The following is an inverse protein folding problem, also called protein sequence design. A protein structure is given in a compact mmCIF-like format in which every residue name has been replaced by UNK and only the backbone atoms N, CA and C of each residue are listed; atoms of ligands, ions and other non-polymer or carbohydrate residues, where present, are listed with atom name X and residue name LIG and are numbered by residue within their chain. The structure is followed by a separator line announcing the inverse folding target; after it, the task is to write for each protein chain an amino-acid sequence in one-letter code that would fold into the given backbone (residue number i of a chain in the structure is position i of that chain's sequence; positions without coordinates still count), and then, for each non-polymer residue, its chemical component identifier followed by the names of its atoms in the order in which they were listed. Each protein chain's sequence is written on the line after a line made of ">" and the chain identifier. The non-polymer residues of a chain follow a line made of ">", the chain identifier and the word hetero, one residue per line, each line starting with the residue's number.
data_IF_940872926525
#
_entry.id   IF_940872926525
#
_cell.length_a   1.000
_cell.length_b   1.000
_cell.length_c   1.000
_cell.angle_alpha   90.00
_cell.angle_beta   90.00
_cell.angle_gamma   90.00
#
_symmetry.space_group_name_H-M   'P 1'
#
loop_
_entity.id
_entity.type
_entity.pdbx_description
1 polymer ?
#
# COMPACT_ATOMS: atom_id res chain seq x y z
N UNK A 1 32.61 2.02 13.40
CA UNK A 1 31.72 1.35 13.06
C UNK A 1 30.58 2.10 13.30
N UNK A 2 30.04 2.25 12.18
CA UNK A 2 28.61 3.23 12.25
C UNK A 2 27.64 3.29 11.35
N UNK A 3 28.08 3.46 9.95
CA UNK A 3 26.89 3.49 8.90
C UNK A 3 26.92 2.70 7.88
N UNK A 4 27.84 1.30 7.95
CA UNK A 4 27.66 0.50 6.83
C UNK A 4 26.30 -0.18 7.42
N UNK A 5 26.58 -0.63 8.81
CA UNK A 5 25.47 -1.47 9.41
C UNK A 5 23.68 -1.23 9.38
N UNK A 6 23.82 0.52 9.39
CA UNK A 6 22.52 1.27 9.31
C UNK A 6 21.99 1.01 7.92
N UNK A 7 23.24 1.37 7.29
CA UNK A 7 22.36 1.14 5.83
C UNK A 7 22.00 -0.86 4.99
N UNK A 8 22.60 -1.38 6.15
CA UNK A 8 22.80 -3.23 5.31
C UNK A 8 21.36 -3.44 6.31
N UNK A 9 20.88 -3.11 7.75
CA UNK A 9 20.21 -3.45 8.21
C UNK A 9 18.87 -2.67 7.36
N UNK A 10 18.89 -1.54 6.75
CA UNK A 10 17.77 -1.01 6.08
C UNK A 10 17.56 -1.68 4.75
N UNK A 11 18.37 -2.07 4.20
CA UNK A 11 18.35 -2.75 3.13
C UNK A 11 17.70 -4.01 3.35
N UNK A 12 18.34 -4.68 4.35
CA UNK A 12 17.46 -5.67 4.70
C UNK A 12 16.21 -5.64 5.28
N UNK A 13 15.71 -5.06 5.57
CA UNK A 13 14.01 -4.27 5.78
C UNK A 13 12.95 -4.28 4.76
N UNK A 14 13.84 -3.75 3.89
CA UNK A 14 13.16 -3.23 2.79
C UNK A 14 12.89 -4.38 1.67
N UNK A 15 14.61 -5.53 2.04
CA UNK A 15 13.96 -7.00 1.07
C UNK A 15 12.67 -7.56 1.94
N UNK A 16 12.30 -7.61 3.42
CA UNK A 16 11.48 -7.95 3.93
C UNK A 16 10.28 -7.66 3.55
N UNK A 17 10.06 -6.20 3.46
CA UNK A 17 8.34 -5.80 2.83
C UNK A 17 8.49 -5.91 1.38
N UNK A 18 9.35 -6.54 0.54
CA UNK A 18 9.47 -6.93 -0.60
C UNK A 18 8.37 -8.47 -0.32
N UNK A 19 9.06 -9.27 0.49
CA UNK A 19 8.10 -10.64 0.97
C UNK A 19 7.45 -10.88 1.48
N UNK A 20 7.12 -9.44 2.31
CA UNK A 20 5.65 -9.10 3.28
C UNK A 20 4.45 -9.07 2.16
N UNK A 21 4.74 -8.16 1.25
CA UNK A 21 4.00 -7.80 0.05
C UNK A 21 3.53 -8.66 -1.09
N UNK A 22 4.48 -9.66 -1.09
CA UNK A 22 4.34 -11.11 -1.99
C UNK A 22 3.53 -12.07 -1.63
N UNK A 23 2.62 -12.20 -0.29
CA UNK A 23 2.20 -12.87 0.79
C UNK A 23 2.57 -13.80 0.97
N UNK A 24 4.03 -14.06 1.30
CA UNK A 24 5.24 -14.49 1.88
C UNK A 24 4.44 -14.92 3.35
N UNK A 25 4.24 -15.99 4.27
CA UNK A 25 4.23 -16.31 5.94
C UNK A 25 5.16 -15.65 6.55
N UNK A 26 5.52 -14.83 7.74
CA UNK A 26 6.16 -14.78 8.69
C UNK A 26 6.74 -15.79 9.09
N UNK A 27 6.31 -16.91 8.80
CA UNK A 27 7.47 -18.14 8.97
C UNK A 27 8.14 -18.50 7.90
N UNK A 28 7.91 -18.03 6.53
CA UNK A 28 9.07 -18.10 5.61
C UNK A 28 9.67 -17.09 5.55
N UNK A 29 9.39 -15.77 5.97
CA UNK A 29 10.37 -14.44 5.98
C UNK A 29 11.78 -14.57 7.40
N UNK A 30 11.33 -15.43 8.66
CA UNK A 30 12.49 -16.06 9.56
C UNK A 30 13.05 -17.10 9.54
N UNK A 31 12.36 -17.57 8.26
CA UNK A 31 13.54 -18.69 7.83
C UNK A 31 14.68 -18.53 6.79
N UNK A 32 14.02 -17.72 5.52
CA UNK A 32 14.84 -16.77 5.15
C UNK A 32 16.06 -15.85 5.63
N UNK A 33 15.06 -14.68 6.64
CA UNK A 33 16.44 -14.39 7.85
C UNK A 33 17.76 -14.63 8.17
N UNK A 34 17.29 -16.13 8.47
CA UNK A 34 17.85 -17.22 9.57
C UNK A 34 19.13 -17.29 8.24
N UNK A 35 18.49 -18.29 7.07
CA UNK A 35 19.45 -18.53 5.81
C UNK A 35 20.20 -17.78 4.90
N UNK A 36 19.55 -16.93 5.07
CA UNK A 36 20.72 -15.68 3.93
C UNK A 36 21.23 -14.51 4.86
N UNK A 37 20.77 -14.24 6.08
CA UNK A 37 21.89 -13.04 6.87
C UNK A 37 22.23 -14.13 8.05
N UNK A 38 22.43 -15.19 8.35
CA UNK A 38 22.74 -15.62 9.71
C UNK A 38 22.05 -14.89 10.80
N UNK A 39 20.91 -14.68 11.18
CA UNK A 39 20.33 -13.35 12.36
C UNK A 39 19.56 -14.61 12.62
N UNK A 40 19.18 -14.11 14.23
CA UNK A 40 18.26 -15.14 15.18
C UNK A 40 16.96 -14.22 14.88
N UNK A 41 16.35 -15.01 15.33
CA UNK A 41 14.83 -14.94 15.29
C UNK A 41 14.43 -13.69 16.18
N UNK A 42 14.56 -13.51 16.95
CA UNK A 42 14.35 -12.40 17.69
C UNK A 42 15.08 -10.73 16.63
N UNK A 43 15.74 -10.68 15.85
CA UNK A 43 16.36 -9.90 14.85
C UNK A 43 15.56 -9.74 13.66
N UNK A 44 14.99 -11.27 13.56
CA UNK A 44 14.09 -11.46 12.41
C UNK A 44 12.67 -10.82 13.00
N UNK A 45 12.49 -11.01 13.67
CA UNK A 45 11.02 -10.34 14.37
C UNK A 45 11.49 -9.02 14.00
N UNK A 46 11.98 -7.97 14.65
CA UNK A 46 12.39 -6.85 14.25
C UNK A 46 12.07 -6.33 12.99
N UNK A 47 13.03 -7.22 12.19
CA UNK A 47 12.60 -7.01 10.68
C UNK A 47 11.45 -6.46 10.36
N UNK A 48 10.87 -7.46 10.27
CA UNK A 48 9.62 -7.84 10.34
C UNK A 48 8.26 -6.54 10.92
N UNK A 49 8.76 -5.94 11.92
CA UNK A 49 7.98 -5.53 13.27
C UNK A 49 8.35 -4.14 11.61
N UNK A 50 9.12 -3.58 11.69
CA UNK A 50 9.56 -2.44 10.74
C UNK A 50 9.48 -2.51 9.54
N UNK A 51 9.36 -3.54 9.09
CA UNK A 51 8.90 -3.69 7.46
C UNK A 51 7.03 -3.77 7.25
N UNK A 52 6.37 -3.76 8.52
CA UNK A 52 5.00 -3.98 8.55
C UNK A 52 4.88 -2.33 8.56
N UNK A 53 5.82 -1.58 9.61
CA UNK A 53 5.51 -0.16 9.69
C UNK A 53 5.65 0.19 8.54
N UNK A 54 6.87 0.24 7.76
CA UNK A 54 7.00 1.02 6.28
C UNK A 54 5.73 0.64 5.68
N UNK A 55 5.19 -0.61 5.51
CA UNK A 55 3.67 -1.10 4.72
C UNK A 55 2.85 -0.13 5.27
N UNK A 56 2.32 0.05 6.77
CA UNK A 56 1.27 0.76 7.28
C UNK A 56 1.60 2.53 7.15
N UNK A 57 2.65 2.45 7.29
CA UNK A 57 3.34 3.98 6.59
C UNK A 57 3.20 4.33 4.97
N UNK A 58 2.98 3.67 4.23
CA UNK A 58 2.96 3.60 2.71
C UNK A 58 1.66 3.21 2.47
N UNK A 59 0.63 2.73 3.12
CA UNK A 59 -0.58 2.12 2.74
C UNK A 59 -1.34 3.54 2.99
N UNK A 60 -1.80 4.54 3.68
CA UNK A 60 -2.58 5.43 3.86
C UNK A 60 -2.33 6.45 2.33
N UNK A 61 -0.80 6.63 1.71
CA UNK A 61 -0.13 7.12 0.12
C UNK A 61 -0.87 6.20 -0.98
N UNK A 62 -0.65 5.10 -0.59
CA UNK A 62 -1.21 4.20 -2.16
C UNK A 62 -2.83 3.94 -1.88
N UNK A 63 -3.19 4.17 -0.95
CA UNK A 63 -4.96 4.36 -0.46
C UNK A 63 -5.28 5.71 -1.12
N UNK A 64 -4.61 6.60 -0.96
CA UNK A 64 -5.07 7.86 -1.45
C UNK A 64 -5.07 8.08 -3.32
N UNK A 65 -3.74 7.84 -3.77
CA UNK A 65 -3.37 7.89 -4.85
C UNK A 65 -4.58 6.78 -5.78
N UNK A 66 -5.03 5.26 -5.03
CA UNK A 66 -5.36 4.79 -5.90
C UNK A 66 -7.13 5.39 -5.86
N UNK A 67 -7.48 5.72 -5.00
CA UNK A 67 -8.91 6.46 -4.55
C UNK A 67 -8.77 7.86 -5.71
N UNK A 68 -7.87 8.51 -5.61
CA UNK A 68 -7.80 9.70 -6.51
C UNK A 68 -7.80 9.37 -8.03
N UNK A 69 -7.07 8.49 -8.39
CA UNK A 69 -7.35 7.64 -9.91
C UNK A 69 -8.53 6.86 -10.15
N UNK A 70 -9.33 6.60 -9.00
CA UNK A 70 -11.16 6.10 -9.53
C UNK A 70 -11.70 7.36 -9.52
N UNK A 71 -11.54 8.47 -8.97
CA UNK A 71 -12.14 9.58 -8.81
C UNK A 71 -12.26 10.08 -10.37
N UNK A 72 -10.94 10.40 -10.98
CA UNK A 72 -10.07 10.47 -12.81
C UNK A 72 -10.81 9.88 -13.48
N UNK A 73 -11.54 8.58 -13.11
CA UNK A 73 -12.01 7.44 -14.33
C UNK A 73 -13.50 8.21 -13.93
N UNK A 74 -13.79 7.89 -12.63
CA UNK A 74 -15.09 8.40 -12.57
C UNK A 74 -15.65 10.03 -13.22
N UNK A 75 -14.48 11.35 -13.37
CA UNK A 75 -14.88 12.41 -13.92
C UNK A 75 -15.02 11.31 -15.38
N UNK A 76 -14.55 11.18 -16.02
CA UNK A 76 -14.02 10.85 -17.69
C UNK A 76 -15.78 9.92 -17.98
N UNK A 77 -16.41 9.32 -16.74
CA UNK A 77 -17.31 8.58 -17.44
C UNK A 77 -18.62 9.27 -17.19
N UNK A 78 -18.29 10.41 -16.43
CA UNK A 78 -19.64 11.58 -16.23
C UNK A 78 -19.43 12.24 -17.48
N UNK A 79 -18.35 12.67 -17.90
CA UNK A 79 -18.03 13.46 -19.38
C UNK A 79 -18.82 12.90 -20.35
N UNK A 80 -18.37 11.82 -20.67
CA UNK A 80 -18.65 10.72 -21.79
C UNK A 80 -19.94 10.41 -22.07
N UNK A 81 -20.64 10.43 -20.62
CA UNK A 81 -22.08 9.99 -20.38
C UNK A 81 -23.23 11.49 -20.42
N UNK A 82 -22.67 12.69 -19.98
CA UNK A 82 -23.14 13.74 -20.55
C UNK A 82 -23.33 14.47 -21.69
N UNK A 83 -21.86 13.70 -22.81
CA UNK A 83 -21.68 14.08 -23.77
C UNK A 83 -23.19 13.02 -24.55
N UNK A 84 -22.67 11.99 -24.52
CA UNK A 84 -23.93 10.60 -24.76
C UNK A 84 -25.11 11.26 -24.34
N UNK A 85 -25.90 12.39 -23.90
CA UNK A 85 -27.20 12.00 -23.62
C UNK A 85 -27.47 11.21 -22.31
N UNK A 86 -26.66 10.27 -22.00
CA UNK A 86 -26.79 9.25 -21.11
C UNK A 86 -27.21 9.53 -19.69
N UNK A 87 -27.75 10.85 -18.78
CA UNK A 87 -27.80 11.41 -18.21
C UNK A 87 -28.06 10.78 -16.52
N UNK A 88 -28.97 9.66 -16.98
CA UNK A 88 -28.99 8.78 -15.93
C UNK A 88 -27.34 7.90 -15.49
N UNK A 89 -26.60 7.59 -16.61
CA UNK A 89 -25.13 7.00 -16.16
C UNK A 89 -24.31 8.26 -15.75
N UNK A 90 -25.07 9.33 -16.08
CA UNK A 90 -23.33 10.25 -15.44
C UNK A 90 -24.00 10.30 -13.95
N UNK A 91 -25.21 10.16 -13.39
CA UNK A 91 -26.05 10.29 -11.99
C UNK A 91 -25.28 9.36 -11.31
N UNK A 92 -25.44 8.32 -11.79
CA UNK A 92 -25.08 7.10 -11.12
C UNK A 92 -23.46 7.07 -10.68
N UNK A 93 -22.09 7.41 -11.96
CA UNK A 93 -21.05 8.12 -11.65
C UNK A 93 -20.88 8.98 -10.41
N UNK A 94 -21.54 10.11 -10.17
CA UNK A 94 -21.46 11.21 -9.45
C UNK A 94 -21.74 10.54 -8.17
N UNK A 95 -22.96 9.50 -8.33
CA UNK A 95 -23.62 9.13 -6.19
C UNK A 95 -22.02 8.38 -5.99
N UNK A 96 -21.45 7.62 -6.92
CA UNK A 96 -20.50 6.88 -6.51
C UNK A 96 -18.94 7.52 -6.35
N UNK A 97 -19.33 8.65 -6.95
CA UNK A 97 -17.55 9.87 -6.46
C UNK A 97 -18.38 9.85 -5.03
N UNK A 98 -19.27 10.40 -5.06
CA UNK A 98 -19.55 11.25 -3.38
C UNK A 98 -19.35 10.04 -2.60
N UNK A 99 -20.28 8.79 -2.95
CA UNK A 99 -19.51 7.90 -1.76
C UNK A 99 -18.16 7.60 -1.53
N UNK A 100 -17.42 7.73 -2.64
CA UNK A 100 -15.80 7.50 -2.64
C UNK A 100 -14.93 8.54 -2.13
N UNK A 101 -15.38 9.85 -2.04
CA UNK A 101 -14.94 11.17 -1.17
C UNK A 101 -15.58 11.06 0.14
N UNK A 102 -16.74 10.37 0.61
CA UNK A 102 -17.02 10.37 2.05
C UNK A 102 -16.00 9.29 2.65
N UNK A 103 -15.77 8.59 1.83
CA UNK A 103 -14.68 7.41 2.28
C UNK A 103 -13.32 7.88 2.64
N UNK A 104 -12.94 8.84 1.83
CA UNK A 104 -11.78 9.70 1.99
C UNK A 104 -11.54 10.42 3.25
N UNK A 105 -13.06 11.73 3.54
CA UNK A 105 -13.16 12.42 4.39
C UNK A 105 -13.03 11.40 5.72
N UNK A 106 -13.82 10.62 6.11
CA UNK A 106 -14.27 9.92 7.62
C UNK A 106 -12.65 8.57 7.84
N UNK A 107 -11.48 8.77 6.79
CA UNK A 107 -10.69 7.84 7.15
C UNK A 107 -8.77 8.89 7.11
N UNK A 108 -9.31 10.21 7.09
CA UNK A 108 -7.84 11.00 7.08
C UNK A 108 -8.13 11.36 8.92
#
# INVERSE_FOLDING_TARGET
>A
MGKSDKAEIDRRVHTVVKLLSSAKTSSYVCSYAKDEWGVSQAIAERYMKRAREIIKADYPVERSDFHGSRLALLDKIIQASIESKQHSNAVGALKLQAQLTRLLDHNG
#
